data_IF_798596674534
#
_entry.id   IF_798596674534
#
_cell.length_a   1.000
_cell.length_b   1.000
_cell.length_c   1.000
_cell.angle_alpha   90.00
_cell.angle_beta   90.00
_cell.angle_gamma   90.00
#
_symmetry.space_group_name_H-M   'P 1'
#
loop_
_entity.id
_entity.type
_entity.pdbx_description
1 polymer ?
#
# COMPACT_ATOMS: atom_id res chain seq x y z
N UNK A 1 14.76 7.49 -11.00
CA UNK A 1 14.74 8.97 -11.04
C UNK A 1 14.13 9.66 -12.17
N UNK A 2 13.91 9.02 -13.20
CA UNK A 2 13.20 9.58 -14.02
C UNK A 2 12.07 9.47 -14.25
N UNK A 3 11.19 9.07 -13.54
CA UNK A 3 9.97 9.47 -13.40
C UNK A 3 8.85 10.37 -12.04
N UNK A 4 10.45 10.93 -11.72
CA UNK A 4 9.77 12.32 -11.08
C UNK A 4 9.95 13.40 -12.05
N UNK A 5 10.49 13.28 -13.45
CA UNK A 5 10.40 14.26 -14.38
C UNK A 5 11.99 14.85 -14.58
N UNK A 6 12.35 15.67 -14.29
CA UNK A 6 13.88 16.09 -15.00
C UNK A 6 13.73 18.19 -15.11
N UNK A 7 14.63 18.32 -14.83
CA UNK A 7 15.38 20.23 -15.11
C UNK A 7 14.15 20.59 -13.86
N UNK A 8 13.61 21.91 -14.43
CA UNK A 8 13.24 22.95 -13.30
C UNK A 8 12.00 22.12 -12.81
N UNK A 9 11.05 21.47 -13.79
CA UNK A 9 10.33 21.07 -13.16
C UNK A 9 9.81 19.45 -12.07
N UNK A 10 11.02 18.93 -12.07
CA UNK A 10 11.07 17.83 -11.75
C UNK A 10 10.19 17.62 -9.99
N UNK A 11 9.71 16.75 -9.70
CA UNK A 11 8.77 16.69 -8.74
C UNK A 11 9.14 16.99 -7.32
N UNK A 12 8.62 18.51 -6.61
CA UNK A 12 9.91 18.56 -5.26
C UNK A 12 9.23 17.32 -4.47
N UNK A 13 8.32 16.73 -4.28
CA UNK A 13 7.50 15.96 -3.38
C UNK A 13 8.81 14.52 -3.55
N UNK A 14 9.22 14.47 -4.23
CA UNK A 14 10.26 12.93 -5.15
C UNK A 14 11.17 12.43 -3.68
N UNK A 15 11.69 13.00 -2.92
CA UNK A 15 12.03 12.56 -1.46
C UNK A 15 11.21 11.85 -0.58
N UNK A 16 9.94 13.16 0.11
CA UNK A 16 8.77 12.81 0.76
C UNK A 16 8.41 11.54 0.14
N UNK A 17 8.00 10.99 -1.03
CA UNK A 17 7.49 9.85 -1.42
C UNK A 17 8.23 8.68 -1.70
N UNK A 18 9.10 9.04 -1.62
CA UNK A 18 10.50 7.54 -1.23
C UNK A 18 10.54 7.36 -0.32
N UNK A 19 11.01 7.68 0.57
CA UNK A 19 10.72 7.89 2.56
C UNK A 19 9.22 7.33 2.89
N UNK A 20 8.21 7.68 2.38
CA UNK A 20 6.79 7.45 2.84
C UNK A 20 6.53 6.07 2.26
N UNK A 21 6.74 5.91 1.09
CA UNK A 21 6.33 4.42 0.10
C UNK A 21 7.07 3.95 0.79
N UNK A 22 8.59 3.78 1.37
CA UNK A 22 9.88 2.70 1.74
C UNK A 22 9.48 2.49 3.01
N UNK A 23 9.07 3.40 4.01
CA UNK A 23 8.39 3.18 5.53
C UNK A 23 7.37 2.47 5.18
N UNK A 24 6.02 2.76 4.41
CA UNK A 24 5.43 2.11 3.99
C UNK A 24 5.04 0.54 3.60
N UNK A 25 6.12 0.06 2.74
CA UNK A 25 6.14 -0.88 2.35
C UNK A 25 6.51 -1.93 3.29
N UNK A 26 7.97 -1.02 3.98
CA UNK A 26 8.60 -1.96 5.31
C UNK A 26 7.83 -2.33 5.95
N UNK A 27 6.58 -1.09 6.61
CA UNK A 27 5.45 -1.67 7.87
C UNK A 27 4.99 -2.58 7.71
N UNK A 28 4.18 -2.89 6.21
CA UNK A 28 3.34 -3.81 5.86
C UNK A 28 3.72 -5.56 5.84
N UNK A 29 5.26 -5.08 5.26
CA UNK A 29 5.92 -6.48 4.89
C UNK A 29 6.34 -6.98 6.73
N UNK A 30 6.51 -6.18 7.23
CA UNK A 30 6.84 -6.27 9.06
C UNK A 30 5.61 -7.02 9.67
N UNK A 31 4.34 -6.24 9.30
CA UNK A 31 2.99 -6.86 10.11
C UNK A 31 2.10 -8.04 9.68
N UNK A 32 2.00 -7.80 8.30
CA UNK A 32 1.56 -8.48 7.21
C UNK A 32 1.79 -9.71 6.35
N UNK A 33 1.60 -11.08 6.19
CA UNK A 33 1.57 -11.67 5.00
C UNK A 33 0.43 -11.40 4.08
N UNK A 34 1.34 -11.19 2.88
CA UNK A 34 0.94 -10.93 1.88
C UNK A 34 0.93 -12.17 0.67
N UNK A 35 -0.59 -12.53 0.38
CA UNK A 35 -0.64 -13.60 -0.31
C UNK A 35 -1.46 -13.49 -1.73
N UNK A 36 -1.49 -14.06 -3.18
CA UNK A 36 -2.66 -14.26 -4.05
C UNK A 36 -3.51 -14.67 -3.12
N UNK A 37 -4.21 -14.62 -3.38
CA UNK A 37 -5.85 -14.75 -3.25
C UNK A 37 -6.02 -16.39 -3.89
N UNK A 38 -6.69 -17.08 -3.33
CA UNK A 38 -7.31 -18.72 -3.62
C UNK A 38 -8.71 -18.49 -4.40
N UNK A 39 -8.58 -19.17 -4.91
CA UNK A 39 -10.04 -19.53 -5.50
C UNK A 39 -10.38 -20.87 -4.96
N UNK A 40 -12.02 -20.92 -5.19
CA UNK A 40 -12.78 -22.27 -4.66
C UNK A 40 -11.54 -23.18 -4.67
N UNK A 41 -11.42 -23.67 -5.67
CA UNK A 41 -10.20 -25.06 -5.95
C UNK A 41 -9.20 -24.90 -5.26
N UNK A 42 -8.74 -23.34 -4.20
CA UNK A 42 -7.41 -23.37 -3.58
C UNK A 42 -6.43 -23.03 -4.03
N UNK A 43 -6.68 -22.84 -6.10
CA UNK A 43 -5.37 -22.43 -6.89
C UNK A 43 -5.04 -20.78 -6.38
N UNK A 44 -4.24 -20.53 -7.10
CA UNK A 44 -3.94 -18.92 -7.06
C UNK A 44 -3.66 -18.23 -7.70
N UNK A 45 -5.01 -17.23 -7.36
CA UNK A 45 -5.07 -16.41 -8.87
C UNK A 45 -4.30 -15.39 -8.92
N UNK A 46 -3.86 -15.57 -10.16
CA UNK A 46 -2.87 -14.54 -10.68
C UNK A 46 -3.96 -13.55 -10.85
N UNK A 47 -3.41 -12.13 -10.76
CA UNK A 47 -3.99 -10.52 -11.13
C UNK A 47 -3.57 -10.37 -12.16
N UNK A 48 -4.60 -10.16 -12.80
CA UNK A 48 -4.37 -9.35 -14.96
C UNK A 48 -3.80 -8.34 -14.42
N UNK A 49 -2.88 -8.39 -15.47
CA UNK A 49 -2.25 -7.01 -15.61
C UNK A 49 -3.19 -5.54 -15.89
N UNK A 50 -4.39 -5.34 -16.18
CA UNK A 50 -5.11 -4.46 -16.16
C UNK A 50 -5.10 -3.03 -15.34
N UNK A 51 -4.87 -1.92 -16.15
CA UNK A 51 -5.04 -1.11 -14.92
C UNK A 51 -5.85 -0.01 -15.92
N UNK A 52 -6.64 1.04 -14.64
CA UNK A 52 -7.61 2.36 -14.79
C UNK A 52 -7.04 2.94 -16.47
N UNK A 53 -7.51 3.28 -17.14
CA UNK A 53 -7.15 4.37 -18.28
C UNK A 53 -7.86 5.89 -17.40
N UNK A 54 -7.10 6.37 -16.57
CA UNK A 54 -7.19 7.36 -15.93
C UNK A 54 -5.84 8.45 -15.74
N UNK A 55 -6.10 9.70 -14.87
CA UNK A 55 -5.15 10.40 -14.90
C UNK A 55 -3.13 9.86 -13.83
N UNK A 56 -3.76 9.09 -13.24
CA UNK A 56 -3.27 7.82 -12.22
C UNK A 56 -3.49 6.50 -12.75
N UNK A 57 -2.25 5.66 -13.34
CA UNK A 57 -1.92 4.60 -13.55
C UNK A 57 -2.40 3.51 -12.38
N UNK A 58 -3.40 3.10 -12.00
CA UNK A 58 -4.19 2.53 -11.38
C UNK A 58 -4.22 1.27 -11.50
N UNK A 59 -4.15 -0.01 -11.29
CA UNK A 59 -4.71 -1.47 -11.49
C UNK A 59 -6.05 -1.32 -11.04
N UNK A 60 -6.57 -2.43 -11.91
CA UNK A 60 -8.28 -2.47 -11.50
C UNK A 60 -8.22 -3.17 -10.25
N UNK A 61 -9.55 -3.52 -9.51
CA UNK A 61 -9.52 -4.16 -8.50
C UNK A 61 -9.43 -5.62 -8.14
N UNK A 62 -8.38 -6.36 -7.10
CA UNK A 62 -8.48 -7.53 -7.76
C UNK A 62 -7.98 -8.15 -6.31
N UNK A 63 -8.55 -9.35 -6.05
CA UNK A 63 -8.77 -10.37 -5.20
C UNK A 63 -7.09 -10.32 -4.49
N UNK A 64 -7.57 -10.37 -3.34
CA UNK A 64 -5.76 -10.43 -2.78
C UNK A 64 -5.93 -11.29 -1.10
N UNK A 65 -4.99 -11.95 -0.70
CA UNK A 65 -4.95 -12.45 0.78
C UNK A 65 -4.21 -11.91 1.69
N UNK A 66 -4.51 -11.03 2.53
CA UNK A 66 -4.08 -10.35 3.35
C UNK A 66 -4.29 -10.49 4.67
N UNK A 67 -3.12 -11.40 5.86
CA UNK A 67 -3.11 -11.52 7.03
C UNK A 67 -2.33 -10.62 7.50
N UNK A 68 -2.33 -10.60 9.34
CA UNK A 68 -1.61 -10.63 9.98
C UNK A 68 -0.79 -11.32 10.04
N UNK A 69 0.82 -11.55 10.31
CA UNK A 69 2.25 -12.64 10.69
C UNK A 69 1.68 -13.65 12.04
N UNK A 70 1.05 -12.90 13.01
CA UNK A 70 0.69 -13.12 14.16
C UNK A 70 -0.05 -12.35 14.91
N UNK A 71 -0.79 -13.32 16.06
CA UNK A 71 -1.91 -12.68 17.17
C UNK A 71 -1.18 -11.24 17.56
N UNK A 72 0.32 -11.29 17.57
CA UNK A 72 0.77 -10.12 18.88
C UNK A 72 0.51 -9.00 17.59
N UNK A 73 0.93 -9.65 15.96
CA UNK A 73 1.42 -8.59 15.02
C UNK A 73 -0.16 -8.07 15.20
N UNK A 74 -1.41 -8.46 14.98
CA UNK A 74 -2.92 -7.89 14.78
C UNK A 74 -3.13 -7.00 15.93
N UNK A 75 -2.87 -7.11 17.25
CA UNK A 75 -3.06 -6.45 18.56
C UNK A 75 -2.11 -5.08 18.07
N UNK A 76 -0.68 -5.28 17.74
CA UNK A 76 -0.19 -3.99 17.34
C UNK A 76 -0.78 -3.14 16.27
N UNK A 77 -1.27 -4.12 15.52
CA UNK A 77 -1.89 -3.08 13.94
C UNK A 77 -3.16 -2.59 14.68
N UNK A 78 -3.69 -3.18 15.63
CA UNK A 78 -5.46 -2.86 16.49
C UNK A 78 -4.98 -1.39 17.12
N UNK A 79 -3.91 -1.51 17.77
CA UNK A 79 -3.48 -0.59 18.75
C UNK A 79 -2.93 0.91 17.53
N UNK A 80 -2.11 0.65 16.74
CA UNK A 80 -1.71 1.51 15.76
C UNK A 80 -2.86 1.78 15.37
N UNK A 81 -4.08 1.56 14.36
CA UNK A 81 -4.88 1.99 14.30
C UNK A 81 -5.69 2.78 14.94
N UNK A 82 -5.65 2.54 15.97
CA UNK A 82 -6.69 3.68 16.76
C UNK A 82 -5.96 4.68 17.13
N UNK A 83 -4.50 4.73 17.40
CA UNK A 83 -4.08 6.20 17.28
C UNK A 83 -4.06 6.86 16.27
N UNK A 84 -4.35 6.38 14.64
CA UNK A 84 -4.37 6.95 13.97
C UNK A 84 -5.60 7.42 13.28
N UNK A 85 -6.66 7.08 14.33
CA UNK A 85 -7.75 7.62 13.90
C UNK A 85 -7.77 9.05 14.52
N UNK A 86 -7.01 9.37 15.81
CA UNK A 86 -7.42 10.62 16.49
C UNK A 86 -6.17 11.60 15.58
N UNK A 87 -5.61 11.18 14.44
CA UNK A 87 -5.18 12.38 13.94
C UNK A 87 -6.27 12.89 13.20
N UNK A 88 -6.35 14.04 13.16
CA UNK A 88 -7.79 14.38 12.19
C UNK A 88 -7.02 14.63 10.56
N UNK A 89 -7.12 13.57 10.01
CA UNK A 89 -6.97 13.74 8.42
C UNK A 89 -7.61 14.21 7.83
N UNK A 90 -8.88 14.98 8.19
CA UNK A 90 -9.90 16.07 8.08
C UNK A 90 -9.05 17.36 8.09
N UNK A 91 -8.03 18.07 8.62
CA UNK A 91 -7.68 18.62 9.23
C UNK A 91 -6.59 19.10 8.05
N UNK A 92 -6.00 19.14 7.15
CA UNK A 92 -5.01 18.59 5.84
C UNK A 92 -5.51 18.95 4.60
N UNK A 93 -7.11 18.65 4.44
CA UNK A 93 -7.87 19.00 3.26
C UNK A 93 -8.44 20.11 3.42
#
# INVERSE_FOLDING_TARGET
>A
MMFWGTGRRICPGRHLAMISMYAAIAGMLHSFNIRKAKDEFGNEIVPNQEFMSSLQNRPVPFPCDIKPRSDHHEKLIRTAAVLMNDVDIWAVI
#
